data_IF_775191364665
#
_entry.id   IF_775191364665
#
_cell.length_a   1.000
_cell.length_b   1.000
_cell.length_c   1.000
_cell.angle_alpha   90.00
_cell.angle_beta   90.00
_cell.angle_gamma   90.00
#
_symmetry.space_group_name_H-M   'P 1'
#
loop_
_entity.id
_entity.type
_entity.pdbx_description
1 polymer ?
#
# COMPACT_ATOMS: atom_id res chain seq x y z
N UNK A 1 -5.28 -17.65 10.52
CA UNK A 1 -4.34 -18.30 9.03
C UNK A 1 -4.14 -16.75 8.36
N UNK A 2 -3.07 -16.06 8.47
CA UNK A 2 -2.55 -15.20 7.79
C UNK A 2 -2.05 -15.15 6.42
N UNK A 3 -2.75 -14.37 5.83
CA UNK A 3 -2.65 -14.11 4.01
C UNK A 3 -1.39 -13.95 3.70
N UNK A 4 -0.47 -14.44 2.78
CA UNK A 4 0.91 -14.38 2.67
C UNK A 4 0.57 -13.54 1.32
N UNK A 5 0.91 -11.89 1.73
CA UNK A 5 1.13 -11.05 0.35
C UNK A 5 2.54 -11.20 -0.14
N UNK A 6 2.34 -11.08 -1.59
CA UNK A 6 3.88 -10.89 -2.03
C UNK A 6 4.24 -9.46 -2.36
N UNK A 7 5.69 -9.07 -2.00
CA UNK A 7 6.61 -7.49 -1.39
C UNK A 7 7.38 -8.33 -2.66
N UNK A 8 7.63 -6.76 -3.53
CA UNK A 8 8.47 -6.86 -4.67
C UNK A 8 10.25 -5.81 -4.26
N UNK A 9 10.88 -5.96 -3.75
CA UNK A 9 11.83 -4.90 -3.74
C UNK A 9 12.22 -4.02 -4.69
N UNK A 10 12.45 -2.79 -5.17
CA UNK A 10 12.77 -2.44 -6.36
C UNK A 10 13.53 -0.83 -6.34
N UNK A 11 14.51 -0.59 -7.37
CA UNK A 11 14.87 0.54 -7.45
C UNK A 11 14.50 1.41 -8.44
N UNK A 12 13.32 1.53 -9.30
CA UNK A 12 12.66 1.92 -10.02
C UNK A 12 13.26 1.17 -11.61
N UNK A 13 13.08 1.84 -12.66
CA UNK A 13 13.50 1.54 -14.05
C UNK A 13 14.71 1.54 -14.02
N UNK A 14 15.50 0.45 -14.37
CA UNK A 14 16.74 0.17 -14.56
C UNK A 14 18.03 0.41 -13.21
N UNK A 15 17.19 0.55 -11.80
CA UNK A 15 18.06 0.80 -11.04
C UNK A 15 18.27 2.23 -10.58
N UNK A 16 17.98 2.88 -11.58
CA UNK A 16 18.24 4.36 -11.25
C UNK A 16 17.09 5.24 -10.34
N UNK A 17 16.22 4.64 -9.42
CA UNK A 17 15.12 4.81 -8.76
C UNK A 17 15.20 5.05 -6.82
N UNK A 18 15.12 5.53 -6.46
CA UNK A 18 14.59 5.21 -5.29
C UNK A 18 14.23 3.84 -4.70
N UNK A 19 15.03 3.15 -3.73
CA UNK A 19 14.84 2.31 -3.05
C UNK A 19 13.23 2.06 -2.69
N UNK A 20 12.76 0.87 -3.29
CA UNK A 20 11.12 0.89 -2.66
C UNK A 20 10.68 -0.51 -2.02
N UNK A 21 9.96 -0.79 -1.52
CA UNK A 21 8.97 -2.38 -1.49
C UNK A 21 7.96 -1.77 -1.33
N UNK A 22 7.11 -2.58 -2.85
CA UNK A 22 5.74 -2.83 -3.15
C UNK A 22 4.82 -4.05 -2.34
N UNK A 23 3.66 -4.22 -2.10
CA UNK A 23 3.05 -4.91 -1.61
C UNK A 23 1.82 -4.68 -2.56
N UNK A 24 0.87 -5.34 -3.61
CA UNK A 24 -0.24 -5.56 -4.01
C UNK A 24 -1.46 -6.67 -3.74
N UNK A 25 -2.52 -5.76 -3.24
CA UNK A 25 -3.63 -6.79 -2.96
C UNK A 25 -5.05 -6.54 -3.37
N UNK A 26 -5.38 -7.02 -4.44
CA UNK A 26 -6.81 -7.65 -4.89
C UNK A 26 -7.81 -7.15 -3.98
N UNK A 27 -9.19 -6.60 -3.74
CA UNK A 27 -9.56 -6.51 -3.06
C UNK A 27 -11.04 -7.54 -3.48
N UNK A 28 -10.96 -7.54 -4.41
CA UNK A 28 -12.12 -8.25 -5.13
C UNK A 28 -13.58 -7.55 -5.31
N UNK A 29 -13.29 -6.08 -5.61
CA UNK A 29 -14.50 -5.30 -5.80
C UNK A 29 -13.93 -4.19 -7.23
N UNK A 30 -14.76 -3.55 -8.17
CA UNK A 30 -14.55 -2.77 -8.95
C UNK A 30 -13.06 -2.72 -9.93
N UNK A 31 -12.77 -3.47 -9.54
CA UNK A 31 -11.35 -4.55 -9.84
C UNK A 31 -10.07 -3.11 -9.60
N UNK A 32 -10.67 -3.31 -8.27
CA UNK A 32 -9.61 -2.52 -6.96
C UNK A 32 -8.75 -2.92 -6.83
N UNK A 33 -7.28 -2.50 -6.55
CA UNK A 33 -6.26 -3.17 -6.08
C UNK A 33 -5.83 -1.74 -4.75
N UNK A 34 -5.04 -3.00 -4.04
CA UNK A 34 -4.60 -1.99 -2.62
C UNK A 34 -3.15 -1.86 -2.81
N UNK A 35 -2.64 -0.75 -2.72
CA UNK A 35 -1.13 -1.11 -3.02
C UNK A 35 -0.25 -0.47 -1.65
N UNK A 36 0.44 -1.18 -1.19
CA UNK A 36 1.03 -0.20 -0.18
C UNK A 36 2.46 -0.31 -0.71
N UNK A 37 3.14 1.06 -0.74
CA UNK A 37 4.66 1.53 -0.87
C UNK A 37 5.22 1.57 0.37
N UNK A 38 6.31 1.23 0.44
CA UNK A 38 7.61 1.99 1.53
C UNK A 38 8.64 2.34 0.89
N UNK A 39 9.18 3.70 0.60
CA UNK A 39 9.88 4.36 -0.17
C UNK A 39 10.71 5.31 0.69
N UNK A 40 11.72 5.92 -0.14
CA UNK A 40 12.53 7.11 0.43
C UNK A 40 11.89 8.16 0.03
N UNK A 41 11.27 9.11 1.55
CA UNK A 41 11.59 10.53 1.01
C UNK A 41 12.32 11.66 0.60
N UNK A 42 11.88 11.94 -0.43
CA UNK A 42 12.84 13.17 -1.40
C UNK A 42 13.01 13.70 -0.60
N UNK A 43 12.44 14.54 0.36
CA UNK A 43 12.88 15.86 1.36
C UNK A 43 12.91 15.56 2.49
N UNK A 44 12.97 14.74 3.05
CA UNK A 44 12.89 14.00 4.67
C UNK A 44 13.93 12.72 4.64
N UNK A 45 14.57 12.61 5.74
CA UNK A 45 15.52 11.64 5.97
C UNK A 45 14.43 10.36 6.37
N UNK A 46 14.78 9.41 6.00
CA UNK A 46 14.46 7.87 6.23
C UNK A 46 13.03 7.47 5.26
N UNK A 47 12.18 6.64 5.51
CA UNK A 47 11.32 6.08 4.57
C UNK A 47 9.52 6.14 5.64
N UNK A 48 9.28 6.53 4.42
CA UNK A 48 7.40 6.69 4.64
C UNK A 48 6.75 5.04 3.88
N UNK A 49 5.95 4.37 4.43
CA UNK A 49 4.47 3.52 3.81
C UNK A 49 3.94 4.27 3.58
N UNK A 50 2.62 4.29 2.59
CA UNK A 50 1.32 5.09 1.87
C UNK A 50 0.78 3.47 1.45
N UNK A 51 -0.59 3.24 1.72
CA UNK A 51 -1.44 2.60 1.42
C UNK A 51 -2.06 3.38 -0.07
N UNK A 52 -2.41 3.01 -1.02
CA UNK A 52 -3.19 3.99 -2.46
C UNK A 52 -4.08 2.76 -2.43
N UNK A 53 -5.30 3.08 -2.84
CA UNK A 53 -6.19 2.43 -4.01
C UNK A 53 -6.17 2.67 -4.89
N UNK A 54 -6.19 2.22 -6.25
CA UNK A 54 -6.43 2.03 -7.39
C UNK A 54 -7.41 1.49 -7.87
N UNK A 55 -8.04 1.94 -9.28
CA UNK A 55 -8.70 1.15 -10.19
C UNK A 55 -7.83 0.16 -11.28
N UNK A 56 -7.51 -1.42 -11.35
CA UNK A 56 -6.83 -2.11 -12.27
C UNK A 56 -7.69 -1.76 -13.57
N UNK A 57 -6.64 -1.65 -14.68
CA UNK A 57 -7.09 -1.94 -16.57
C UNK A 57 -6.03 -2.68 -16.77
N UNK A 58 -6.72 -3.31 -18.57
CA UNK A 58 -5.55 -3.92 -19.16
C UNK A 58 -4.32 -3.33 -18.84
N UNK A 59 -3.33 -3.63 -18.23
CA UNK A 59 -2.06 -2.59 -18.52
C UNK A 59 -2.26 -1.34 -17.78
N UNK A 60 -3.00 -0.62 -16.95
CA UNK A 60 -2.46 0.83 -16.72
C UNK A 60 -3.21 0.52 -15.36
N UNK A 61 -3.06 1.64 -14.23
CA UNK A 61 -3.59 2.03 -12.96
C UNK A 61 -4.16 3.40 -12.83
N UNK A 62 -5.02 3.39 -12.75
CA UNK A 62 -6.17 4.62 -12.77
C UNK A 62 -5.78 4.70 -10.86
N UNK A 63 -5.82 6.43 -10.76
CA UNK A 63 -5.84 6.57 -9.37
C UNK A 63 -6.39 8.38 -9.54
N UNK A 64 -7.31 8.48 -8.74
CA UNK A 64 -8.12 9.73 -8.93
C UNK A 64 -7.69 10.38 -7.70
N UNK A 65 -7.26 11.75 -7.91
CA UNK A 65 -6.59 12.33 -6.45
C UNK A 65 -7.96 12.91 -6.29
N UNK A 66 -8.21 13.41 -5.29
CA UNK A 66 -9.28 13.98 -4.51
C UNK A 66 -8.71 15.29 -3.55
N UNK A 67 -9.33 16.51 -3.96
CA UNK A 67 -9.72 17.27 -2.66
C UNK A 67 -10.95 17.28 -1.21
N UNK A 68 -10.50 17.06 -0.18
CA UNK A 68 -11.32 16.85 0.76
C UNK A 68 -12.07 15.79 0.91
N UNK A 69 -11.58 14.53 0.30
CA UNK A 69 -11.86 13.26 0.31
C UNK A 69 -13.11 12.86 -0.77
N UNK A 70 -13.21 13.61 -1.93
CA UNK A 70 -13.52 13.43 -3.01
C UNK A 70 -12.50 12.13 -3.89
N UNK A 71 -11.88 11.76 -3.75
CA UNK A 71 -11.11 10.76 -4.68
C UNK A 71 -10.54 9.38 -4.21
N UNK A 72 -9.66 8.93 -4.54
CA UNK A 72 -9.64 7.22 -4.58
C UNK A 72 -8.76 7.68 -3.03
N UNK A 73 -8.80 6.49 -2.25
CA UNK A 73 -8.06 6.54 -0.63
C UNK A 73 -7.13 6.38 -0.96
N UNK A 74 -6.51 7.06 -0.25
CA UNK A 74 -4.66 7.64 0.10
C UNK A 74 -4.47 7.37 1.48
N UNK A 75 -3.66 6.92 2.39
CA UNK A 75 -3.39 7.35 3.81
C UNK A 75 -1.94 6.55 4.01
N UNK A 76 -0.98 7.26 4.43
CA UNK A 76 0.29 7.18 5.33
C UNK A 76 0.12 6.78 6.25
N UNK A 77 0.68 5.28 6.31
CA UNK A 77 0.22 4.30 7.29
C UNK A 77 1.85 4.29 8.39
N UNK A 78 2.98 4.81 7.71
CA UNK A 78 3.96 4.56 9.22
C UNK A 78 4.91 5.94 8.05
N UNK A 79 5.72 6.45 9.08
CA UNK A 79 7.38 7.34 9.01
C UNK A 79 8.55 6.69 9.81
N UNK A 80 9.30 6.24 9.46
CA UNK A 80 11.15 6.25 10.02
C UNK A 80 11.51 7.20 9.83
N UNK A 81 12.23 8.26 10.60
CA UNK A 81 12.87 9.26 9.74
C UNK A 81 15.06 8.84 10.36
N UNK A 82 14.78 7.50 10.49
CA UNK A 82 16.01 6.92 10.56
C UNK A 82 17.23 6.48 9.83
N UNK A 83 18.02 6.14 8.84
CA UNK A 83 19.42 5.97 8.36
C UNK A 83 18.63 5.10 7.23
N UNK A 84 18.54 5.47 6.26
CA UNK A 84 17.72 4.84 4.83
C UNK A 84 18.46 3.81 4.57
N UNK A 85 18.23 2.43 4.76
CA UNK A 85 18.62 1.00 4.21
C UNK A 85 18.01 0.18 4.09
N UNK A 86 18.45 -0.85 3.09
CA UNK A 86 17.52 -1.66 2.88
C UNK A 86 16.56 -2.43 3.65
N UNK A 87 18.16 -3.01 5.02
CA UNK A 87 17.20 -3.50 6.54
C UNK A 87 15.76 -3.15 6.81
N UNK A 88 16.24 -1.07 7.03
CA UNK A 88 15.52 -0.31 7.34
C UNK A 88 13.90 -0.40 6.54
N UNK A 89 14.23 -0.18 5.11
CA UNK A 89 12.89 -0.24 4.03
C UNK A 89 12.02 -1.61 4.82
N UNK A 90 12.65 -2.91 4.37
CA UNK A 90 11.88 -4.21 4.44
C UNK A 90 11.11 -4.32 5.90
N UNK A 91 11.77 -3.73 6.92
CA UNK A 91 11.62 -3.68 8.53
C UNK A 91 10.40 -2.84 8.76
N UNK A 92 9.95 -1.46 7.80
CA UNK A 92 9.39 -0.36 8.10
C UNK A 92 7.96 -1.10 7.61
N UNK A 93 8.24 -1.80 6.10
CA UNK A 93 7.37 -2.51 5.82
C UNK A 93 6.82 -3.54 6.20
N UNK A 94 7.60 -4.89 6.34
CA UNK A 94 7.20 -5.65 6.99
C UNK A 94 6.27 -4.85 8.08
N UNK A 95 6.78 -4.45 8.90
CA UNK A 95 5.46 -3.68 10.28
C UNK A 95 4.66 -3.31 10.09
N UNK A 96 4.40 -2.68 8.99
CA UNK A 96 3.06 -1.55 7.97
C UNK A 96 1.88 -3.03 7.23
N UNK A 97 3.05 -4.11 7.34
CA UNK A 97 1.93 -5.50 7.11
C UNK A 97 1.38 -6.12 8.08
N UNK A 98 1.64 -5.83 9.06
CA UNK A 98 1.09 -6.27 10.49
C UNK A 98 -0.31 -5.76 10.67
N UNK A 99 -0.59 -4.83 10.29
CA UNK A 99 -2.12 -4.00 10.35
C UNK A 99 -2.43 -4.04 9.05
N UNK A 100 -2.42 -4.66 7.87
CA UNK A 100 -2.49 -4.42 6.68
C UNK A 100 -4.29 -5.21 6.38
N UNK A 101 -4.84 -5.99 7.14
CA UNK A 101 -6.14 -6.34 7.18
C UNK A 101 -6.80 -5.06 7.71
N UNK A 102 -6.53 -4.64 9.02
CA UNK A 102 -7.02 -3.17 9.08
C UNK A 102 -7.22 -2.49 8.23
N UNK A 103 -6.01 -2.09 7.33
CA UNK A 103 -6.54 -1.40 6.12
C UNK A 103 -7.31 -1.92 5.01
N UNK A 104 -7.27 -2.98 4.57
CA UNK A 104 -8.42 -3.57 3.91
C UNK A 104 -9.66 -3.69 4.13
N UNK A 105 -9.91 -3.52 5.69
CA UNK A 105 -11.47 -3.08 6.43
C UNK A 105 -11.83 -1.09 6.21
N UNK A 106 -10.63 -0.23 6.24
CA UNK A 106 -11.06 0.83 5.91
C UNK A 106 -11.19 0.99 4.92
N UNK A 107 -10.55 0.70 3.74
CA UNK A 107 -10.86 1.32 2.34
C UNK A 107 -12.22 0.33 2.05
N UNK A 108 -12.39 -0.91 2.36
CA UNK A 108 -14.00 -1.35 1.87
C UNK A 108 -14.86 -0.36 2.44
N UNK A 109 -15.07 0.11 3.75
CA UNK A 109 -15.58 0.99 4.67
C UNK A 109 -15.89 2.42 3.82
N UNK A 110 -14.47 2.91 3.19
CA UNK A 110 -14.66 3.99 1.97
C UNK A 110 -14.94 3.66 1.19
N UNK A 111 -15.30 2.25 0.50
CA UNK A 111 -16.16 2.28 -0.84
C UNK A 111 -17.26 1.60 -0.49
N UNK A 112 -17.85 1.78 0.43
CA UNK A 112 -19.06 1.26 0.99
C UNK A 112 -19.11 -0.41 0.96
N UNK A 113 -18.28 -0.81 0.46
CA UNK A 113 -18.20 -2.32 0.42
C UNK A 113 -18.77 -3.21 1.88
N UNK A 114 -19.29 -3.62 2.40
CA UNK A 114 -19.61 -4.35 3.92
C UNK A 114 -18.80 -6.02 3.37
N UNK A 115 -17.98 -5.61 5.05
CA UNK A 115 -16.58 -6.92 5.16
C UNK A 115 -17.64 -8.21 5.09
N UNK A 116 -17.97 -8.97 4.15
CA UNK A 116 -18.06 -10.20 4.20
C UNK A 116 -17.35 -10.88 5.17
N UNK A 117 -17.53 -11.00 6.30
CA UNK A 117 -16.75 -12.04 7.31
C UNK A 117 -17.20 -13.42 6.84
N UNK A 118 -16.22 -14.32 6.05
CA UNK A 118 -16.28 -15.49 5.74
C UNK A 118 -15.82 -16.16 7.30
N UNK A 119 -17.43 -16.59 7.68
CA UNK A 119 -17.59 -17.64 9.14
C UNK A 119 -18.04 -18.74 8.15
N UNK A 120 -16.33 -19.28 8.23
CA UNK A 120 -15.97 -21.09 8.16
C UNK A 120 -17.03 -21.62 9.04
N UNK A 121 -18.33 -22.32 8.63
CA UNK A 121 -18.89 -23.30 9.49
C UNK A 121 -17.80 -24.70 9.32
#
# INVERSE_FOLDING_TARGET
MSQIYESIISRGREGKGDLKVETRIELGFDSRLLILTTTKKSFAPGFSTRARCVVAGPGFETFVMGVAGGGDFSQQLAFDGGRATEKALVALHTKSMQDVDAVIERVRAYYGQSVSTQVAD
#
